data_IF_092170202430
#
_entry.id   IF_092170202430
#
_cell.length_a   1.000
_cell.length_b   1.000
_cell.length_c   1.000
_cell.angle_alpha   90.00
_cell.angle_beta   90.00
_cell.angle_gamma   90.00
#
_symmetry.space_group_name_H-M   'P 1'
#
loop_
_entity.id
_entity.type
_entity.pdbx_description
1 polymer ?
#
# COMPACT_ATOMS: atom_id res chain seq x y z
N UNK A 1 24.85 -16.96 21.19
CA UNK A 1 24.38 -18.05 20.61
C UNK A 1 24.89 -18.06 19.43
N UNK A 2 25.35 -18.79 19.07
CA UNK A 2 26.40 -19.07 17.12
C UNK A 2 25.07 -19.36 16.36
N UNK A 3 24.96 -18.57 15.21
CA UNK A 3 23.90 -18.48 14.15
C UNK A 3 24.22 -19.56 13.31
N UNK A 4 23.55 -21.03 13.75
CA UNK A 4 23.74 -22.74 13.33
C UNK A 4 24.03 -22.61 11.91
N UNK A 5 23.27 -21.81 11.34
CA UNK A 5 23.64 -22.17 9.50
C UNK A 5 23.98 -20.49 9.33
N UNK A 6 25.52 -20.81 8.10
CA UNK A 6 26.45 -19.62 7.85
C UNK A 6 25.49 -18.12 7.45
N UNK A 7 25.47 -17.32 7.76
CA UNK A 7 24.97 -16.17 6.81
C UNK A 7 25.11 -16.19 5.27
N UNK A 8 23.77 -16.15 4.87
CA UNK A 8 24.11 -16.12 3.38
C UNK A 8 23.56 -15.46 2.36
N UNK A 9 24.43 -14.36 2.01
CA UNK A 9 23.66 -13.04 1.67
C UNK A 9 22.29 -13.16 0.83
N UNK A 10 21.16 -12.85 1.15
CA UNK A 10 20.08 -12.82 0.38
C UNK A 10 19.88 -11.55 -0.53
N UNK A 11 20.09 -11.51 -1.46
CA UNK A 11 20.28 -10.59 -2.58
C UNK A 11 19.07 -10.60 -3.57
N UNK A 12 18.41 -11.54 -3.81
CA UNK A 12 16.88 -11.58 -4.34
C UNK A 12 15.59 -11.21 -3.68
N UNK A 13 15.07 -10.52 -4.16
CA UNK A 13 14.06 -10.18 -3.33
C UNK A 13 12.78 -11.68 -3.05
N UNK A 14 12.63 -12.50 -4.16
CA UNK A 14 12.00 -13.69 -3.85
C UNK A 14 12.75 -14.98 -2.82
N UNK A 15 14.25 -14.66 -2.37
CA UNK A 15 14.65 -15.24 -1.46
C UNK A 15 14.33 -14.87 0.12
N UNK A 16 14.25 -13.03 -0.22
CA UNK A 16 14.24 -12.48 1.36
C UNK A 16 12.27 -12.65 1.67
N UNK A 17 11.70 -12.59 0.98
CA UNK A 17 10.06 -13.12 1.03
C UNK A 17 10.35 -14.24 1.62
N UNK A 18 10.56 -15.47 1.19
CA UNK A 18 10.29 -16.98 1.83
C UNK A 18 11.05 -16.84 2.86
N UNK A 19 12.47 -16.44 3.02
CA UNK A 19 13.19 -16.67 3.79
C UNK A 19 13.61 -15.75 5.45
N UNK A 20 13.23 -14.40 4.84
CA UNK A 20 13.64 -13.25 5.96
C UNK A 20 12.25 -13.12 7.33
N UNK A 21 12.83 -13.50 8.48
CA UNK A 21 12.18 -13.84 10.06
C UNK A 21 11.97 -14.57 10.48
N UNK A 22 12.56 -15.62 9.88
CA UNK A 22 11.98 -16.88 10.11
C UNK A 22 12.85 -17.95 11.05
N UNK A 23 13.98 -17.53 11.25
CA UNK A 23 14.95 -17.65 12.36
C UNK A 23 14.63 -17.69 14.24
N UNK A 24 13.47 -18.66 14.24
CA UNK A 24 12.69 -18.49 15.47
C UNK A 24 13.73 -19.74 16.08
N UNK A 25 14.08 -19.25 17.18
CA UNK A 25 14.53 -19.97 18.51
C UNK A 25 13.92 -21.19 19.04
N UNK A 26 14.05 -22.26 18.32
CA UNK A 26 13.26 -23.63 19.51
C UNK A 26 13.92 -24.86 18.41
N UNK A 27 14.05 -25.78 19.83
CA UNK A 27 14.88 -26.62 19.88
C UNK A 27 14.71 -27.78 18.66
N UNK A 28 13.20 -27.98 17.74
CA UNK A 28 13.38 -29.06 16.70
C UNK A 28 12.64 -27.09 15.93
N UNK A 29 13.34 -26.94 14.43
CA UNK A 29 12.93 -25.96 14.03
C UNK A 29 11.76 -26.10 13.00
N UNK A 30 10.71 -25.64 13.40
CA UNK A 30 9.44 -25.74 12.37
C UNK A 30 10.20 -25.29 10.67
N UNK A 31 9.53 -25.91 9.97
CA UNK A 31 9.75 -24.96 8.66
C UNK A 31 9.04 -23.91 8.42
N UNK A 32 7.96 -24.02 9.09
CA UNK A 32 6.89 -22.60 9.14
C UNK A 32 6.83 -21.84 10.48
N UNK A 33 6.85 -20.74 10.18
CA UNK A 33 6.70 -19.77 11.62
C UNK A 33 5.02 -20.02 12.57
N UNK A 34 5.48 -20.81 13.93
CA UNK A 34 4.59 -21.01 14.80
C UNK A 34 3.44 -19.65 14.94
N UNK A 35 1.98 -20.03 15.19
CA UNK A 35 1.22 -19.12 15.91
C UNK A 35 1.24 -19.29 16.94
N UNK A 36 1.75 -18.08 17.67
CA UNK A 36 1.72 -18.47 19.50
C UNK A 36 0.29 -17.34 19.78
N UNK A 37 -1.25 -17.84 19.83
CA UNK A 37 -2.11 -17.77 20.38
C UNK A 37 -1.90 -17.36 21.68
N UNK A 38 -1.53 -16.54 22.62
CA UNK A 38 -1.45 -16.45 23.75
C UNK A 38 -1.58 -14.40 24.02
N UNK A 39 -2.43 -14.37 25.21
CA UNK A 39 -1.94 -13.32 25.50
C UNK A 39 -0.65 -12.53 26.60
N UNK A 40 -0.42 -13.49 27.22
CA UNK A 40 1.16 -13.34 27.85
C UNK A 40 1.99 -14.39 27.89
N UNK A 41 2.74 -14.08 28.11
CA UNK A 41 3.99 -15.36 28.32
C UNK A 41 4.61 -15.86 29.97
N UNK A 42 4.93 -16.86 30.21
CA UNK A 42 5.58 -17.38 31.18
C UNK A 42 7.26 -16.67 31.14
N UNK A 43 7.50 -15.44 31.89
CA UNK A 43 9.18 -15.01 31.96
C UNK A 43 9.81 -15.45 33.24
N UNK A 44 10.90 -16.70 32.80
CA UNK A 44 11.74 -16.99 33.83
C UNK A 44 12.50 -15.93 34.38
N UNK A 45 12.96 -15.11 33.71
CA UNK A 45 14.39 -14.28 34.06
C UNK A 45 13.42 -12.76 33.55
N UNK A 46 14.21 -11.69 34.06
CA UNK A 46 14.25 -10.50 33.74
C UNK A 46 14.79 -10.08 32.51
N UNK A 47 15.03 -10.56 31.42
CA UNK A 47 15.46 -10.63 30.08
C UNK A 47 14.45 -10.89 29.14
N UNK A 48 13.47 -9.72 29.21
CA UNK A 48 12.24 -9.63 28.64
C UNK A 48 12.53 -9.93 27.07
N UNK A 49 12.17 -10.77 26.16
CA UNK A 49 11.70 -10.06 25.01
C UNK A 49 10.26 -10.37 24.39
N UNK A 50 9.42 -11.20 25.31
CA UNK A 50 8.12 -11.80 25.22
C UNK A 50 7.23 -11.12 26.92
N UNK A 51 6.69 -10.50 26.81
CA UNK A 51 5.40 -10.40 27.93
C UNK A 51 3.96 -10.70 27.76
N UNK A 52 4.00 -9.79 27.14
CA UNK A 52 2.41 -9.42 26.78
C UNK A 52 1.84 -9.47 25.52
N UNK A 53 1.10 -9.73 24.30
CA UNK A 53 1.24 -10.13 23.05
C UNK A 53 0.70 -8.90 22.58
N UNK A 54 0.48 -7.78 23.36
CA UNK A 54 -0.03 -6.54 22.20
C UNK A 54 1.51 -5.64 22.82
N UNK A 55 2.48 -5.83 22.96
CA UNK A 55 3.68 -5.35 23.05
C UNK A 55 4.89 -6.13 22.15
N UNK A 56 4.15 -7.72 22.27
CA UNK A 56 5.34 -8.04 21.10
C UNK A 56 5.15 -9.59 21.48
N UNK A 57 4.93 -10.95 19.98
CA UNK A 57 5.02 -11.93 20.08
C UNK A 57 5.66 -12.26 18.68
N UNK A 58 6.00 -14.04 19.53
CA UNK A 58 7.20 -14.20 18.37
C UNK A 58 6.41 -14.20 16.68
N UNK A 59 4.86 -14.68 16.50
CA UNK A 59 4.65 -14.79 15.16
C UNK A 59 4.49 -13.36 14.78
N UNK A 60 4.12 -12.07 15.33
CA UNK A 60 4.00 -10.75 14.97
C UNK A 60 5.37 -10.11 14.80
N UNK A 61 6.26 -10.56 15.86
CA UNK A 61 7.78 -10.15 15.65
C UNK A 61 8.63 -10.80 14.10
N UNK A 62 8.00 -12.13 13.68
CA UNK A 62 8.77 -12.70 12.45
C UNK A 62 8.19 -11.95 11.55
N UNK A 63 6.88 -11.60 11.15
CA UNK A 63 6.33 -10.55 10.49
C UNK A 63 7.21 -9.51 10.42
N UNK A 64 7.15 -8.79 11.16
CA UNK A 64 7.91 -6.98 11.34
C UNK A 64 9.28 -7.27 10.79
N UNK A 65 10.25 -8.06 11.11
CA UNK A 65 11.66 -8.70 10.81
C UNK A 65 11.47 -8.62 9.04
N UNK A 66 10.88 -9.63 8.91
CA UNK A 66 10.15 -10.02 7.72
C UNK A 66 9.95 -8.29 6.71
N UNK A 67 9.42 -7.98 7.11
CA UNK A 67 8.75 -6.77 6.14
C UNK A 67 10.11 -5.88 6.17
N UNK A 68 10.54 -5.71 7.51
CA UNK A 68 11.93 -4.69 6.98
C UNK A 68 13.01 -5.31 6.63
N UNK A 69 13.55 -6.55 6.77
CA UNK A 69 14.03 -6.61 5.11
C UNK A 69 13.96 -6.95 3.77
N UNK A 70 12.73 -6.95 3.51
CA UNK A 70 12.04 -6.47 2.01
C UNK A 70 12.21 -5.49 1.96
N UNK A 71 11.69 -4.36 2.74
CA UNK A 71 11.61 -3.30 2.25
C UNK A 71 13.05 -2.49 2.14
N UNK A 72 13.41 -3.06 3.35
CA UNK A 72 15.07 -2.46 3.26
C UNK A 72 15.85 -1.28 4.49
N UNK A 73 14.90 -1.33 5.43
CA UNK A 73 14.42 -0.95 6.97
C UNK A 73 15.17 -1.93 7.99
N UNK A 74 15.60 -0.99 9.40
CA UNK A 74 16.01 -1.59 10.69
C UNK A 74 14.94 -2.22 10.95
N UNK A 75 13.61 -1.71 10.84
CA UNK A 75 12.86 -1.81 11.98
C UNK A 75 11.53 -1.80 11.31
N UNK A 76 10.36 -2.60 11.83
CA UNK A 76 9.22 -2.55 11.20
C UNK A 76 7.71 -2.69 12.25
N UNK A 77 6.90 -2.50 12.27
CA UNK A 77 5.49 -2.18 12.88
C UNK A 77 4.17 -3.20 12.52
N UNK A 78 3.91 -4.94 12.87
CA UNK A 78 2.44 -4.48 12.32
C UNK A 78 1.23 -4.15 13.11
N UNK A 79 0.14 -3.49 12.36
CA UNK A 79 -0.94 -3.32 12.65
C UNK A 79 -2.08 -3.84 12.54
N UNK A 80 -3.53 -3.54 13.37
CA UNK A 80 -4.67 -4.32 12.58
C UNK A 80 -5.25 -3.82 11.30
N UNK A 81 -4.82 -2.35 10.56
CA UNK A 81 -5.11 -2.14 9.73
C UNK A 81 -4.62 -1.35 9.18
N UNK A 82 -4.18 -1.19 7.89
CA UNK A 82 -3.32 0.23 6.72
C UNK A 82 -4.17 1.56 7.83
N UNK A 83 -4.99 1.87 7.90
CA UNK A 83 -5.49 3.15 8.84
C UNK A 83 -5.24 3.29 9.86
N UNK A 84 -5.19 2.20 10.76
CA UNK A 84 -4.41 2.22 12.31
C UNK A 84 -3.10 1.96 12.08
N UNK A 85 -2.14 1.53 11.13
CA UNK A 85 -0.93 2.11 10.49
C UNK A 85 -0.67 3.77 10.20
N UNK A 86 -1.58 4.42 9.57
CA UNK A 86 -1.73 5.73 9.43
C UNK A 86 -1.60 6.54 10.71
N UNK A 87 -2.88 6.59 11.46
CA UNK A 87 -3.38 7.12 12.36
C UNK A 87 -2.32 6.98 13.61
N UNK A 88 -1.98 5.73 14.17
CA UNK A 88 -0.85 5.57 15.18
C UNK A 88 0.41 6.56 14.57
N UNK A 89 0.96 6.25 13.05
CA UNK A 89 2.27 6.99 12.74
C UNK A 89 1.40 8.49 13.06
N UNK A 90 0.92 9.09 12.21
CA UNK A 90 0.40 10.55 12.75
C UNK A 90 0.34 10.81 13.73
N UNK A 91 -0.49 10.27 14.89
CA UNK A 91 -0.32 10.77 16.62
C UNK A 91 1.31 10.64 17.15
N UNK A 92 1.92 10.08 16.35
CA UNK A 92 3.36 10.11 16.98
C UNK A 92 4.26 11.06 16.54
N UNK A 93 4.26 11.28 15.45
CA UNK A 93 4.98 12.05 14.58
C UNK A 93 4.66 13.97 15.01
N UNK A 94 2.97 14.11 14.68
CA UNK A 94 2.64 15.28 14.66
C UNK A 94 2.73 16.05 16.32
N UNK A 95 2.57 16.86 15.97
CA UNK A 95 2.85 17.90 17.54
C UNK A 95 1.94 19.19 17.46
N UNK A 96 1.38 19.67 18.56
CA UNK A 96 1.01 21.49 18.10
C UNK A 96 1.81 22.33 17.23
N UNK A 97 1.62 23.09 16.60
CA UNK A 97 2.49 23.40 15.65
C UNK A 97 3.17 23.08 14.78
N UNK A 98 3.09 21.83 14.61
CA UNK A 98 4.12 21.20 13.07
C UNK A 98 3.32 21.25 11.89
N UNK A 99 4.02 21.18 10.86
CA UNK A 99 3.92 21.52 9.34
C UNK A 99 3.71 20.38 8.95
N UNK A 100 2.40 19.60 7.83
CA UNK A 100 1.82 18.52 7.48
C UNK A 100 1.95 19.18 6.12
N UNK A 101 2.60 18.17 5.26
CA UNK A 101 2.15 17.97 3.86
C UNK A 101 1.63 16.91 3.72
N UNK A 102 0.32 16.48 2.97
CA UNK A 102 -0.53 15.53 2.44
C UNK A 102 -0.81 15.54 1.13
N UNK A 103 -0.35 14.43 0.06
CA UNK A 103 -0.35 14.44 -1.27
C UNK A 103 -2.42 14.49 -1.09
N UNK A 104 -2.52 15.55 -2.19
CA UNK A 104 -4.48 15.26 -2.10
C UNK A 104 -5.18 14.32 -2.84
N UNK A 105 -4.44 13.63 -3.49
CA UNK A 105 -5.13 12.95 -4.68
C UNK A 105 -4.59 11.33 -4.31
N UNK A 106 -4.87 11.22 -3.49
CA UNK A 106 -4.77 9.96 -2.36
C UNK A 106 -6.09 8.86 -2.03
N UNK A 107 -5.80 8.01 -1.24
CA UNK A 107 -6.95 7.07 -0.69
C UNK A 107 -7.72 8.25 0.07
N UNK A 108 -9.28 8.88 -0.03
CA UNK A 108 -9.60 10.22 0.60
C UNK A 108 -10.02 9.81 1.97
N UNK A 109 -10.32 8.70 2.61
CA UNK A 109 -9.99 8.52 4.24
C UNK A 109 -8.38 9.00 5.21
N UNK A 110 -7.54 8.97 4.42
CA UNK A 110 -6.26 9.46 4.83
C UNK A 110 -6.24 10.87 4.92
N UNK A 111 -7.15 11.61 3.81
CA UNK A 111 -6.74 12.91 3.81
C UNK A 111 -8.22 13.79 4.77
N UNK A 112 -9.35 12.70 5.07
CA UNK A 112 -10.04 13.18 6.18
C UNK A 112 -9.74 12.95 7.55
N UNK A 113 -8.76 12.05 7.62
CA UNK A 113 -8.21 11.85 8.83
C UNK A 113 -7.08 12.96 9.11
N UNK A 114 -6.03 13.27 8.24
CA UNK A 114 -5.13 14.26 8.67
C UNK A 114 -6.11 15.55 8.87
N UNK A 115 -6.83 15.85 8.30
CA UNK A 115 -8.41 16.97 8.19
C UNK A 115 -8.27 17.47 9.98
N UNK A 116 -9.01 16.24 10.50
CA UNK A 116 -9.50 16.20 11.44
C UNK A 116 -8.91 15.93 12.68
N UNK A 117 -7.09 15.52 12.59
CA UNK A 117 -6.51 15.64 13.41
C UNK A 117 -5.75 16.65 13.11
N UNK A 118 -5.51 17.75 12.21
CA UNK A 118 -4.88 18.87 12.61
C UNK A 118 -5.80 19.67 12.69
N UNK A 119 -6.87 19.66 13.47
CA UNK A 119 -7.96 20.62 13.75
C UNK A 119 -7.65 20.23 15.67
N UNK A 120 -7.95 19.06 15.74
CA UNK A 120 -7.39 18.28 17.10
C UNK A 120 -6.53 18.49 17.94
N UNK A 121 -5.03 18.68 17.14
CA UNK A 121 -3.81 18.26 17.59
C UNK A 121 -3.39 19.76 17.41
N UNK A 122 -3.74 20.49 16.94
CA UNK A 122 -3.05 22.09 16.27
C UNK A 122 -2.35 22.06 15.48
N UNK A 123 -2.05 21.20 14.61
CA UNK A 123 -0.56 21.17 13.53
C UNK A 123 -1.56 21.98 12.59
N UNK A 124 -0.29 22.82 11.23
CA UNK A 124 -0.82 22.87 9.78
C UNK A 124 -0.53 22.27 8.94
N UNK A 125 -1.89 21.26 8.52
CA UNK A 125 -2.23 20.88 7.11
C UNK A 125 -1.91 21.43 5.97
N UNK A 126 -0.89 21.01 4.79
CA UNK A 126 -0.92 21.52 3.87
C UNK A 126 -1.06 20.60 2.77
N UNK A 127 -2.46 20.67 1.76
CA UNK A 127 -2.54 19.28 0.61
C UNK A 127 -2.19 19.98 -0.70
N UNK A 128 -1.42 19.27 -1.50
CA UNK A 128 -0.71 19.61 -3.03
C UNK A 128 -1.10 18.45 -3.67
N UNK A 129 -1.52 18.63 -4.52
CA UNK A 129 -1.36 17.52 -5.74
C UNK A 129 -0.29 16.45 -5.68
N UNK A 130 -0.05 16.03 -6.95
CA UNK A 130 1.03 14.56 -6.94
C UNK A 130 1.79 15.61 -8.15
N UNK A 131 1.11 16.55 -8.73
CA UNK A 131 1.92 17.50 -10.06
C UNK A 131 2.65 18.73 -9.23
N UNK A 132 2.15 19.07 -8.02
CA UNK A 132 2.88 20.35 -7.57
C UNK A 132 3.49 19.92 -6.32
N UNK A 133 4.09 18.62 -5.82
CA UNK A 133 4.08 18.19 -4.14
C UNK A 133 5.91 18.62 -3.73
N UNK A 134 6.40 18.38 -4.67
CA UNK A 134 7.64 18.80 -4.67
C UNK A 134 8.11 20.33 -4.58
N UNK A 135 7.48 20.89 -5.66
CA UNK A 135 7.43 22.65 -5.54
C UNK A 135 6.87 22.91 -4.08
N UNK A 136 5.59 22.31 -3.38
CA UNK A 136 5.42 22.64 -1.92
C UNK A 136 5.73 22.07 -1.09
N UNK A 137 6.81 21.50 -1.39
CA UNK A 137 7.57 21.00 -0.13
C UNK A 137 8.59 21.53 0.11
N UNK A 138 9.55 22.36 -0.88
CA UNK A 138 10.73 23.30 -0.73
C UNK A 138 10.09 24.19 -0.60
N UNK A 139 9.15 25.09 -1.06
CA UNK A 139 8.41 26.31 -0.28
C UNK A 139 8.29 26.35 0.67
N UNK A 140 7.26 25.33 1.63
CA UNK A 140 6.68 25.08 2.97
C UNK A 140 7.44 24.56 3.88
N UNK A 141 8.52 23.82 3.53
CA UNK A 141 9.34 23.48 4.53
C UNK A 141 8.27 22.63 5.73
N UNK A 142 7.69 21.69 5.52
CA UNK A 142 7.01 21.08 6.15
C UNK A 142 7.61 20.06 7.12
N UNK A 143 7.53 19.69 8.88
CA UNK A 143 8.30 18.75 9.30
C UNK A 143 7.82 16.90 9.30
N UNK A 144 7.23 17.04 8.20
CA UNK A 144 5.99 15.62 7.90
C UNK A 144 5.88 15.47 6.84
N UNK A 145 6.04 15.26 5.48
CA UNK A 145 5.25 14.81 4.12
C UNK A 145 4.36 13.44 4.07
N UNK A 146 3.59 13.21 3.62
CA UNK A 146 2.87 11.69 3.62
C UNK A 146 2.82 11.91 2.01
N UNK A 147 2.86 10.62 1.09
CA UNK A 147 2.23 10.46 -0.13
C UNK A 147 2.00 8.90 -0.08
N UNK A 148 1.01 9.29 -1.09
CA UNK A 148 1.23 7.35 -2.01
C UNK A 148 1.74 7.53 -2.92
N UNK A 149 2.93 6.32 -3.22
CA UNK A 149 3.84 6.44 -4.28
C UNK A 149 3.05 6.31 -5.74
N UNK A 150 2.30 5.42 -5.63
CA UNK A 150 1.43 5.27 -6.84
C UNK A 150 -0.25 5.80 -6.33
N UNK A 151 -1.36 6.42 -6.50
CA UNK A 151 -2.46 6.98 -6.22
C UNK A 151 -3.46 5.82 -6.55
N UNK A 152 -4.33 6.44 -6.37
CA UNK A 152 -5.94 5.17 -6.52
C UNK A 152 -6.71 6.21 -6.38
N UNK A 153 -7.65 6.64 -7.68
CA UNK A 153 -7.84 5.44 -8.53
C UNK A 153 -7.00 5.77 -9.72
N UNK A 154 -6.26 6.88 -9.92
CA UNK A 154 -5.96 7.58 -11.11
C UNK A 154 -4.33 7.00 -11.67
N UNK A 155 -3.83 6.53 -10.31
CA UNK A 155 -2.40 5.79 -10.80
C UNK A 155 -1.35 6.58 -10.76
N UNK A 156 -1.48 7.96 -10.30
CA UNK A 156 -0.78 9.09 -10.66
C UNK A 156 0.87 8.54 -9.43
N UNK A 157 2.01 8.37 -10.12
CA UNK A 157 2.48 8.59 -9.51
C UNK A 157 3.68 9.52 -9.58
N UNK A 158 4.20 10.26 -7.92
CA UNK A 158 5.31 11.07 -7.59
C UNK A 158 6.92 10.61 -7.92
N UNK A 159 7.31 11.48 -8.19
CA UNK A 159 9.01 11.20 -8.04
C UNK A 159 9.66 11.12 -6.67
N UNK A 160 9.82 10.15 -6.38
CA UNK A 160 10.04 9.77 -5.03
C UNK A 160 11.56 10.06 -4.82
N UNK A 161 12.13 9.97 -5.81
CA UNK A 161 13.83 10.18 -6.04
C UNK A 161 14.14 11.77 -5.75
N UNK A 162 13.10 12.74 -6.27
CA UNK A 162 13.12 14.13 -6.44
C UNK A 162 12.80 14.25 -4.79
N UNK A 163 11.67 14.18 -4.38
CA UNK A 163 10.74 14.56 -3.19
C UNK A 163 11.91 13.94 -2.01
N UNK A 164 12.08 12.60 -2.14
CA UNK A 164 13.19 12.16 -1.42
C UNK A 164 14.34 12.66 -0.77
N UNK A 165 14.92 13.50 -2.06
CA UNK A 165 16.44 14.16 -1.49
C UNK A 165 15.37 16.02 -1.51
N UNK A 166 14.56 16.40 -1.72
CA UNK A 166 14.11 17.85 -0.69
C UNK A 166 13.82 17.90 0.70
N UNK A 167 13.49 16.46 1.09
CA UNK A 167 13.07 16.46 2.33
C UNK A 167 14.18 15.88 2.92
N UNK A 168 14.98 15.60 2.76
CA UNK A 168 16.42 14.94 3.62
C UNK A 168 17.33 16.60 3.58
N UNK A 169 17.01 17.12 2.87
CA UNK A 169 17.79 18.66 3.08
C UNK A 169 17.13 19.35 3.99
N UNK A 170 15.95 19.54 4.01
CA UNK A 170 15.31 20.31 5.20
C UNK A 170 15.04 19.09 6.54
N UNK A 171 15.11 18.06 6.48
CA UNK A 171 15.16 17.48 7.63
C UNK A 171 13.59 16.89 7.88
N UNK A 172 12.92 16.98 6.91
CA UNK A 172 11.24 16.49 6.89
C UNK A 172 11.46 15.47 6.45
N UNK A 173 10.58 14.63 7.77
CA UNK A 173 10.11 13.46 7.58
C UNK A 173 9.09 13.19 6.49
N UNK A 174 9.86 11.87 5.55
CA UNK A 174 9.19 11.54 4.03
C UNK A 174 8.36 10.14 4.85
N UNK A 175 6.84 10.03 4.54
CA UNK A 175 6.44 9.27 4.84
C UNK A 175 5.76 8.67 3.02
N UNK A 176 6.24 7.30 2.85
CA UNK A 176 5.20 6.90 1.62
C UNK A 176 4.66 5.94 2.23
N UNK A 177 3.12 5.71 1.54
CA UNK A 177 2.39 4.65 1.06
C UNK A 177 2.64 4.10 0.03
N UNK A 178 3.13 2.53 0.50
CA UNK A 178 3.75 1.78 -1.36
C UNK A 178 2.84 0.60 -1.32
N UNK A 179 1.14 0.94 -0.58
CA UNK A 179 0.35 -0.63 -0.79
C UNK A 179 0.37 -1.02 -2.01
N UNK A 180 0.44 -0.15 -3.73
CA UNK A 180 0.14 -0.43 -5.00
C UNK A 180 1.52 -1.28 -5.28
N UNK A 181 2.50 -0.46 -5.28
CA UNK A 181 3.63 -0.93 -5.78
C UNK A 181 4.09 -2.23 -5.27
N UNK A 182 4.17 -2.16 -3.79
CA UNK A 182 4.53 -3.43 -3.35
C UNK A 182 6.46 -3.24 -3.61
N UNK A 183 7.35 -3.90 -2.48
CA UNK A 183 8.58 -4.18 -2.62
C UNK A 183 9.22 -4.55 -3.23
N UNK A 184 8.22 -5.28 -4.72
CA UNK A 184 8.61 -5.92 -5.78
C UNK A 184 8.46 -4.76 -6.54
N UNK A 185 8.12 -3.98 -6.76
CA UNK A 185 8.00 -2.69 -8.12
C UNK A 185 8.78 -1.69 -7.17
N UNK A 186 8.82 -1.50 -6.12
CA UNK A 186 9.36 -0.05 -5.47
C UNK A 186 9.92 -0.06 -4.31
N UNK A 187 10.55 -0.01 -3.89
CA UNK A 187 11.57 0.52 -2.22
C UNK A 187 12.09 1.80 -2.30
N UNK A 188 10.97 1.75 -1.55
CA UNK A 188 10.99 3.78 -1.49
C UNK A 188 12.33 4.17 -0.13
N UNK A 189 12.76 3.28 0.55
CA UNK A 189 14.00 3.19 1.30
C UNK A 189 15.28 3.62 0.68
N UNK A 190 14.95 3.15 -0.82
CA UNK A 190 16.32 3.56 -1.56
C UNK A 190 16.18 4.69 -2.26
N UNK A 191 15.39 5.62 -1.97
CA UNK A 191 14.61 6.80 -2.38
C UNK A 191 14.18 7.87 -1.48
N UNK A 192 15.32 7.76 -0.12
CA UNK A 192 15.22 8.43 0.61
C UNK A 192 13.77 8.52 1.84
N UNK A 193 12.99 7.89 1.44
CA UNK A 193 11.91 7.41 2.69
C UNK A 193 12.46 7.57 4.17
N UNK A 194 11.93 8.03 4.89
CA UNK A 194 11.90 7.76 6.47
C UNK A 194 11.06 6.77 6.89
N UNK A 195 10.27 6.79 6.15
CA UNK A 195 8.68 5.46 6.98
C UNK A 195 8.15 5.02 5.26
N UNK A 196 7.64 3.38 5.27
CA UNK A 196 6.88 3.29 4.21
C UNK A 196 5.69 2.00 4.41
N UNK A 197 4.60 3.11 4.69
CA UNK A 197 3.42 2.77 5.16
C UNK A 197 3.05 1.11 4.03
N UNK A 198 2.48 0.22 4.28
CA UNK A 198 1.49 -1.10 3.49
C UNK A 198 -0.11 -0.93 4.03
N UNK A 199 -0.88 -0.86 3.48
CA UNK A 199 -2.02 -1.74 4.12
C UNK A 199 -1.72 -3.48 3.79
N UNK A 200 -1.46 -3.96 4.73
CA UNK A 200 -1.60 -5.79 4.15
C UNK A 200 -2.52 -6.13 3.57
N UNK A 201 -3.48 -6.08 3.81
CA UNK A 201 -4.94 -6.58 3.71
C UNK A 201 -4.92 -6.20 1.82
N UNK A 202 -4.22 -5.93 1.16
CA UNK A 202 -4.04 -5.59 -0.11
C UNK A 202 -2.97 -6.94 -0.69
N UNK A 203 -2.10 -6.64 -1.45
CA UNK A 203 -1.38 -7.44 -2.25
C UNK A 203 -0.21 -8.67 -1.27
N UNK A 204 0.15 -7.35 0.25
CA UNK A 204 1.16 -8.03 1.03
C UNK A 204 0.48 -9.63 1.48
N UNK A 205 -0.72 -9.65 1.84
CA UNK A 205 -2.06 -10.34 2.33
C UNK A 205 -2.21 -11.39 0.82
N UNK A 206 -3.19 -10.49 0.01
CA UNK A 206 -2.79 -11.10 -1.56
C UNK A 206 -3.99 -12.24 -1.69
N UNK A 207 -5.00 -12.50 -0.63
CA UNK A 207 -5.99 -13.49 -0.92
C UNK A 207 -7.46 -12.75 -0.27
N UNK A 208 -7.50 -11.45 -0.16
CA UNK A 208 -8.89 -10.96 0.26
C UNK A 208 -9.77 -11.33 1.59
N UNK A 209 -8.84 -11.70 2.53
CA UNK A 209 -9.15 -12.76 3.85
C UNK A 209 -8.70 -12.14 5.02
N UNK A 210 -7.65 -10.91 4.57
CA UNK A 210 -7.02 -9.93 5.99
C UNK A 210 -7.19 -9.07 6.04
N UNK A 211 -7.60 -8.13 7.42
CA UNK A 211 -7.16 -6.63 7.36
C UNK A 211 -5.99 -6.75 7.95
N UNK A 212 -5.06 -5.69 7.60
CA UNK A 212 -3.57 -5.31 8.48
C UNK A 212 -3.19 -4.36 7.72
N UNK A 213 -1.94 -3.75 8.48
CA UNK A 213 -1.44 -2.57 8.08
C UNK A 213 -0.04 -2.87 8.66
N UNK A 214 0.99 -1.98 7.91
CA UNK A 214 2.69 -2.56 8.33
C UNK A 214 3.21 -1.27 7.97
N UNK A 215 4.21 -0.34 9.19
CA UNK A 215 5.23 0.24 9.38
C UNK A 215 6.32 -0.10 9.44
N UNK A 216 7.30 0.09 7.88
CA UNK A 216 8.47 0.00 8.28
C UNK A 216 9.44 1.42 8.16
N UNK A 217 10.44 1.57 8.39
CA UNK A 217 11.31 2.54 8.70
C UNK A 217 12.52 2.72 9.73
N UNK A 218 13.27 3.88 9.63
CA UNK A 218 13.86 3.86 10.63
C UNK A 218 14.19 3.83 12.27
N UNK A 219 14.98 2.82 12.96
CA UNK A 219 14.78 2.62 13.67
C UNK A 219 14.44 3.46 15.41
N UNK A 220 14.28 4.53 15.68
CA UNK A 220 14.34 5.36 16.51
C UNK A 220 12.75 6.04 16.40
N UNK A 221 12.58 5.70 14.80
CA UNK A 221 10.93 6.43 14.23
C UNK A 221 9.63 5.25 14.88
N UNK A 222 10.31 4.09 14.39
CA UNK A 222 9.31 3.04 14.60
C UNK A 222 8.92 2.58 15.88
N UNK A 223 10.51 2.29 15.88
CA UNK A 223 10.11 2.33 18.10
C UNK A 223 9.20 2.98 18.25
N UNK A 224 9.41 4.62 18.62
CA UNK A 224 7.96 5.65 19.10
C UNK A 224 6.84 5.40 17.87
N UNK A 225 6.80 4.86 17.13
CA UNK A 225 5.51 4.50 16.72
C UNK A 225 5.00 2.86 17.13
N UNK A 226 5.61 2.02 17.49
CA UNK A 226 5.07 0.74 18.27
C UNK A 226 4.81 0.84 19.56
N UNK A 227 5.55 1.55 20.39
CA UNK A 227 5.25 2.66 22.09
C UNK A 227 3.40 3.13 21.79
N UNK A 228 3.31 3.59 21.12
CA UNK A 228 2.12 3.91 20.47
C UNK A 228 1.26 3.75 20.16
N UNK A 229 1.40 2.50 19.19
CA UNK A 229 0.64 1.05 19.28
C UNK A 229 0.39 0.33 20.04
N UNK A 230 1.50 0.26 21.60
CA UNK A 230 0.96 -0.70 22.12
C UNK A 230 -0.13 0.04 23.02
N UNK A 231 -0.32 1.47 23.45
CA UNK A 231 -0.80 2.70 24.27
C UNK A 231 -2.51 2.24 23.62
N UNK A 232 -2.33 2.37 22.19
CA UNK A 232 -3.66 2.52 21.48
C UNK A 232 -4.44 1.03 21.34
N UNK A 233 -3.20 -0.07 21.35
CA UNK A 233 -3.86 -1.48 20.98
C UNK A 233 -4.37 -1.40 19.59
N UNK A 234 -3.69 -1.20 18.57
CA UNK A 234 -3.91 -1.14 17.37
C UNK A 234 -3.03 -2.03 16.85
N UNK A 235 -2.47 -3.13 17.34
CA UNK A 235 -1.52 -4.65 17.11
C UNK A 235 -2.34 -5.45 16.19
N UNK A 236 -1.77 -6.00 15.37
CA UNK A 236 -2.27 -7.05 14.52
C UNK A 236 -1.78 -8.40 15.14
N UNK A 237 -3.25 -8.83 15.25
CA UNK A 237 -3.39 -10.28 16.11
C UNK A 237 -2.01 -11.41 15.04
N UNK A 238 -2.02 -12.97 16.04
CA UNK A 238 -0.71 -13.58 15.33
C UNK A 238 -1.54 -14.59 14.54
N UNK A 239 -2.87 -14.92 14.30
CA UNK A 239 -3.41 -15.30 12.95
C UNK A 239 -2.87 -14.68 11.54
N UNK A 240 -3.54 -13.21 11.69
CA UNK A 240 -3.65 -12.64 10.90
C UNK A 240 -1.70 -12.06 10.29
N UNK A 241 -1.07 -12.20 11.13
CA UNK A 241 0.12 -11.84 10.81
C UNK A 241 0.75 -13.52 10.11
N UNK A 242 0.51 -14.49 10.60
CA UNK A 242 0.75 -15.64 9.95
C UNK A 242 -0.29 -16.21 8.28
N UNK A 243 -1.25 -15.48 8.51
CA UNK A 243 -1.83 -15.59 6.89
C UNK A 243 -0.73 -13.97 5.99
N UNK A 244 -0.64 -13.67 6.72
CA UNK A 244 0.67 -12.09 6.34
C UNK A 244 1.95 -12.90 5.30
N UNK A 245 2.65 -13.44 6.74
CA UNK A 245 3.62 -13.86 6.44
C UNK A 245 3.37 -15.25 5.20
N UNK A 246 2.70 -16.27 5.38
CA UNK A 246 1.73 -16.99 4.17
C UNK A 246 1.97 -16.16 2.67
N UNK A 247 1.40 -15.29 2.54
CA UNK A 247 1.11 -14.53 1.44
C UNK A 247 2.03 -13.51 0.97
N UNK A 248 3.19 -13.14 1.88
CA UNK A 248 4.82 -12.73 1.19
C UNK A 248 5.38 -13.93 0.37
N UNK A 249 5.05 -15.46 1.25
CA UNK A 249 6.39 -16.16 0.21
C UNK A 249 5.66 -16.23 -1.27
N UNK A 250 5.00 -15.78 -2.11
CA UNK A 250 4.22 -15.61 -3.42
C UNK A 250 4.33 -14.56 -3.81
N UNK A 251 4.60 -13.18 -3.09
CA UNK A 251 4.16 -11.95 -3.35
C UNK A 251 4.72 -11.46 -4.67
N UNK A 252 6.11 -11.94 -4.73
CA UNK A 252 7.09 -11.96 -6.04
C UNK A 252 6.39 -12.30 -7.71
N UNK A 253 6.16 -13.81 -7.24
CA UNK A 253 5.10 -14.35 -8.60
C UNK A 253 4.14 -13.66 -8.80
N UNK A 254 2.98 -12.96 -7.90
CA UNK A 254 1.47 -12.83 -7.66
C UNK A 254 1.81 -11.42 -8.42
N UNK A 255 3.06 -10.67 -7.88
CA UNK A 255 3.01 -9.45 -8.59
C UNK A 255 3.58 -9.32 -10.34
N UNK A 256 4.23 -10.09 -10.43
CA UNK A 256 4.51 -10.40 -12.03
C UNK A 256 3.81 -10.66 -12.81
N UNK A 257 2.49 -11.37 -12.21
CA UNK A 257 1.48 -11.93 -12.61
C UNK A 257 0.41 -10.79 -12.94
N UNK A 258 0.40 -10.39 -12.14
CA UNK A 258 -1.16 -8.75 -11.81
C UNK A 258 -0.09 -7.75 -12.83
N UNK A 259 1.38 -7.59 -12.88
CA UNK A 259 1.87 -6.60 -13.82
C UNK A 259 1.52 -6.87 -15.49
N UNK A 260 1.71 -7.95 -15.44
CA UNK A 260 1.61 -8.88 -16.86
C UNK A 260 0.24 -8.50 -17.28
N UNK A 261 -0.50 -9.21 -16.28
CA UNK A 261 -1.98 -9.32 -16.56
C UNK A 261 -2.62 -7.63 -17.06
N UNK A 262 -2.12 -6.84 -15.96
CA UNK A 262 -2.51 -5.55 -16.47
C UNK A 262 -1.63 -4.69 -17.36
N UNK A 263 -0.41 -4.87 -18.09
CA UNK A 263 -0.30 -3.91 -19.26
C UNK A 263 -1.05 -4.83 -20.05
N UNK A 264 -0.98 -6.11 -20.63
CA UNK A 264 -1.71 -7.16 -21.35
C UNK A 264 -3.50 -5.80 -21.76
N UNK A 265 -3.96 -6.15 -20.55
CA UNK A 265 -5.46 -5.53 -20.49
C UNK A 265 -5.03 -4.33 -21.24
N UNK A 266 -4.85 -3.28 -20.25
CA UNK A 266 -4.29 -1.84 -20.40
C UNK A 266 -3.97 -1.55 -21.91
N UNK A 267 -3.43 -1.91 -22.61
CA UNK A 267 -2.77 -2.49 -23.61
C UNK A 267 -4.01 -2.65 -24.88
N UNK A 268 -4.61 -3.70 -24.61
CA UNK A 268 -5.46 -3.89 -25.43
C UNK A 268 -6.92 -3.17 -25.38
N UNK A 269 -7.06 -2.61 -24.28
CA UNK A 269 -8.51 -1.67 -24.69
C UNK A 269 -8.05 -0.49 -25.32
N UNK A 270 -7.01 -0.15 -25.29
CA UNK A 270 -6.29 1.21 -26.03
C UNK A 270 -7.34 1.49 -26.72
N UNK A 271 -7.43 0.64 -28.00
CA UNK A 271 -7.66 1.06 -29.30
C UNK A 271 -9.38 1.13 -29.05
N UNK A 272 -10.33 0.59 -27.66
CA UNK A 272 -11.94 0.23 -27.64
C UNK A 272 -12.43 1.51 -27.99
N UNK A 273 -13.03 1.86 -29.03
CA UNK A 273 -14.32 2.94 -28.77
C UNK A 273 -15.40 3.40 -27.90
N UNK A 274 -15.70 2.74 -27.00
CA UNK A 274 -16.18 2.82 -25.90
C UNK A 274 -15.86 3.68 -25.14
N UNK A 275 -14.64 3.45 -24.97
CA UNK A 275 -13.58 3.78 -23.36
C UNK A 275 -13.01 5.42 -23.92
N UNK A 276 -13.15 6.35 -23.54
CA UNK A 276 -12.49 7.46 -23.08
C UNK A 276 -10.71 7.92 -23.24
N UNK A 277 -10.55 7.19 -21.95
CA UNK A 277 -9.17 7.24 -21.69
C UNK A 277 -9.10 6.15 -20.39
N UNK A 278 -7.57 5.29 -20.67
CA UNK A 278 -7.19 4.64 -19.50
C UNK A 278 -6.25 5.29 -18.81
N UNK A 279 -6.26 4.94 -17.62
CA UNK A 279 -5.12 5.41 -16.54
C UNK A 279 -4.55 4.23 -16.12
N UNK A 280 -2.93 3.84 -16.80
CA UNK A 280 -1.93 2.90 -16.27
C UNK A 280 -0.73 3.26 -16.52
N UNK A 281 0.15 3.20 -15.60
CA UNK A 281 1.51 4.06 -15.61
C UNK A 281 2.03 3.58 -16.64
N UNK A 282 2.22 1.85 -16.98
CA UNK A 282 2.74 1.82 -18.12
C UNK A 282 2.21 1.78 -19.50
N UNK A 283 1.44 3.23 -19.97
CA UNK A 283 0.74 3.47 -21.41
C UNK A 283 1.96 5.09 -21.25
N UNK A 284 2.33 5.12 -22.67
CA UNK A 284 3.32 6.54 -23.00
C UNK A 284 2.18 7.39 -22.65
N UNK A 285 0.97 7.59 -22.62
CA UNK A 285 0.10 8.38 -22.60
C UNK A 285 -0.36 9.02 -21.49
N UNK A 286 -0.04 8.00 -20.58
CA UNK A 286 -0.49 8.11 -19.33
C UNK A 286 0.49 9.59 -18.31
N UNK A 287 -0.09 10.30 -17.99
CA UNK A 287 0.80 11.92 -17.10
C UNK A 287 2.05 11.28 -16.18
N UNK A 288 2.34 10.12 -15.64
CA UNK A 288 3.03 9.87 -14.91
C UNK A 288 4.06 8.54 -15.46
N UNK A 289 3.92 8.48 -16.59
CA UNK A 289 4.83 7.10 -17.30
C UNK A 289 6.26 7.77 -17.18
N UNK A 290 6.31 8.84 -17.61
CA UNK A 290 7.96 9.09 -17.41
C UNK A 290 8.36 8.58 -15.89
N UNK A 291 8.01 9.23 -15.35
CA UNK A 291 8.39 8.81 -13.69
C UNK A 291 8.02 7.67 -13.50
N UNK A 292 7.58 7.17 -13.73
CA UNK A 292 6.84 5.41 -13.49
C UNK A 292 8.22 4.79 -13.93
N UNK A 293 8.47 4.99 -15.30
CA UNK A 293 9.61 4.28 -16.21
C UNK A 293 10.39 4.26 -15.48
N UNK A 294 10.82 5.46 -14.51
CA UNK A 294 12.46 5.84 -14.02
C UNK A 294 12.59 5.08 -12.64
N UNK A 295 11.39 4.78 -11.67
CA UNK A 295 11.11 4.71 -10.56
C UNK A 295 10.56 2.87 -10.55
N UNK A 296 9.62 2.60 -11.01
CA UNK A 296 8.96 1.25 -10.71
C UNK A 296 9.61 0.31 -11.80
N UNK A 297 10.15 -0.98 -11.17
CA UNK A 297 9.99 -2.06 -11.84
C UNK A 297 8.67 -2.78 -12.62
N UNK A 298 7.76 -2.40 -11.98
CA UNK A 298 6.66 -2.90 -13.08
C UNK A 298 5.37 -1.70 -12.56
N UNK A 299 4.54 -1.77 -13.34
CA UNK A 299 3.17 -1.03 -13.22
C UNK A 299 1.75 -1.50 -12.34
N UNK A 300 2.23 -2.31 -11.43
CA UNK A 300 1.10 -2.97 -10.81
C UNK A 300 0.01 -3.20 -11.71
N UNK A 301 -0.88 -3.75 -10.83
CA UNK A 301 -2.08 -5.04 -11.27
C UNK A 301 -3.50 -3.68 -11.12
N UNK A 302 -3.25 -2.71 -11.52
CA UNK A 302 -4.58 -1.70 -11.45
C UNK A 302 -4.72 -1.11 -13.01
N UNK A 303 -5.65 -0.79 -13.35
CA UNK A 303 -6.04 -0.40 -14.87
C UNK A 303 -7.51 0.30 -14.15
N UNK A 304 -7.33 1.65 -14.96
CA UNK A 304 -8.70 2.42 -14.35
C UNK A 304 -9.01 3.30 -15.69
N UNK A 305 -10.22 2.80 -16.35
CA UNK A 305 -10.99 3.03 -17.40
C UNK A 305 -12.14 4.08 -17.20
N UNK A 306 -12.26 5.30 -18.12
CA UNK A 306 -13.11 6.13 -18.33
C UNK A 306 -14.32 5.47 -19.53
N UNK A 307 -15.43 5.35 -19.35
CA UNK A 307 -16.15 5.36 -20.06
C UNK A 307 -17.01 6.21 -21.28
N UNK A 308 -17.47 5.71 -22.49
CA UNK A 308 -18.12 7.12 -22.94
C UNK A 308 -19.80 6.61 -23.02
N UNK A 309 -20.29 7.30 -21.87
CA UNK A 309 -21.29 6.93 -21.31
C UNK A 309 -21.79 7.46 -20.09
N UNK A 310 -22.82 7.53 -19.82
CA UNK A 310 -23.28 8.18 -18.62
C UNK A 310 -23.15 7.58 -17.27
N UNK A 311 -23.67 7.66 -15.99
CA UNK A 311 -23.42 6.75 -14.64
C UNK A 311 -24.61 5.46 -15.09
N UNK A 312 -25.87 5.47 -15.73
CA UNK A 312 -26.37 4.46 -15.70
C UNK A 312 -26.19 3.05 -16.75
N UNK A 313 -24.84 4.17 -17.86
CA UNK A 313 -24.50 3.23 -19.01
C UNK A 313 -23.33 2.22 -18.31
N UNK A 314 -22.75 3.23 -16.84
CA UNK A 314 -21.81 2.60 -16.24
C UNK A 314 -21.61 1.90 -15.41
N UNK A 315 -23.00 1.37 -14.53
CA UNK A 315 -23.51 0.83 -13.81
C UNK A 315 -23.82 -0.27 -14.17
N UNK A 316 -24.57 -0.43 -15.84
CA UNK A 316 -25.22 -1.32 -17.13
C UNK A 316 -23.52 -1.95 -17.30
N UNK A 317 -22.57 -1.39 -17.38
CA UNK A 317 -21.35 -2.25 -17.75
C UNK A 317 -20.57 -2.97 -16.94
N UNK A 318 -20.77 -2.73 -15.22
CA UNK A 318 -20.53 -3.37 -14.18
C UNK A 318 -21.60 -4.75 -13.60
N UNK A 319 -22.78 -4.53 -14.28
CA UNK A 319 -23.61 -5.61 -14.04
C UNK A 319 -23.53 -6.64 -15.05
N UNK A 320 -23.29 -6.03 -16.37
CA UNK A 320 -23.09 -7.26 -17.36
C UNK A 320 -21.84 -7.83 -16.94
N UNK A 321 -20.77 -7.87 -16.39
CA UNK A 321 -19.39 -8.36 -15.88
C UNK A 321 -19.64 -9.54 -15.10
N UNK A 322 -19.19 -10.75 -15.37
CA UNK A 322 -19.10 -12.29 -15.15
C UNK A 322 -17.86 -13.00 -14.21
N UNK A 323 -17.16 -12.74 -14.98
CA UNK A 323 -15.79 -13.15 -14.09
C UNK A 323 -15.29 -11.90 -12.98
N UNK A 324 -14.97 -10.34 -13.88
CA UNK A 324 -14.43 -9.50 -12.63
C UNK A 324 -16.29 -8.94 -12.28
N UNK A 325 -15.95 -8.98 -10.28
CA UNK A 325 -16.99 -8.82 -9.33
C UNK A 325 -16.63 -7.39 -8.83
N UNK A 326 -18.03 -7.08 -8.46
CA UNK A 326 -17.87 -5.28 -8.26
C UNK A 326 -17.39 -5.41 -6.14
N UNK A 327 -16.39 -5.09 -6.20
CA UNK A 327 -15.72 -4.96 -4.99
C UNK A 327 -14.89 -3.98 -4.58
N UNK A 328 -14.96 -3.17 -3.47
CA UNK A 328 -14.61 -1.84 -2.73
C UNK A 328 -12.78 -2.42 -2.38
N UNK A 329 -12.28 -3.37 -3.04
CA UNK A 329 -10.72 -3.75 -2.32
C UNK A 329 -9.83 -4.02 -3.87
N UNK A 330 -8.65 -4.54 -3.82
CA UNK A 330 -7.83 -5.10 -4.76
C UNK A 330 -6.35 -5.60 -4.01
N UNK A 331 -6.06 -6.15 -5.33
CA UNK A 331 -4.62 -6.78 -4.80
C UNK A 331 -4.78 -8.37 -4.40
N UNK A 332 -5.77 -9.28 -4.40
CA UNK A 332 -6.35 -10.79 -4.11
C UNK A 332 -5.84 -11.35 -5.95
N UNK A 333 -6.65 -12.28 -5.69
CA UNK A 333 -6.16 -13.41 -7.25
C UNK A 333 -7.55 -13.27 -8.29
N UNK A 334 -8.65 -12.58 -7.29
CA UNK A 334 -10.02 -12.30 -8.35
C UNK A 334 -9.35 -10.98 -8.92
N UNK A 335 -10.18 -10.98 -10.33
CA UNK A 335 -10.62 -9.90 -10.83
C UNK A 335 -11.43 -9.03 -10.27
N UNK A 336 -11.58 -7.72 -10.14
CA UNK A 336 -12.27 -6.82 -9.32
C UNK A 336 -12.60 -5.63 -9.98
N UNK A 337 -14.09 -5.10 -9.73
CA UNK A 337 -14.35 -3.79 -10.37
C UNK A 337 -14.80 -3.23 -9.21
N UNK A 338 -14.38 -1.71 -9.40
CA UNK A 338 -14.97 -0.74 -8.27
C UNK A 338 -15.36 0.95 -9.17
N UNK A 339 -16.44 1.34 -8.53
CA UNK A 339 -17.19 2.53 -9.38
C UNK A 339 -16.60 3.93 -7.94
N UNK A 340 -15.53 4.25 -8.11
CA UNK A 340 -14.76 5.41 -7.21
C UNK A 340 -16.11 6.10 -6.80
N UNK A 341 -16.88 7.02 -7.85
CA UNK A 341 -17.49 8.21 -7.54
C UNK A 341 -18.84 7.27 -6.74
N UNK A 342 -19.25 6.17 -6.04
CA UNK A 342 -20.33 5.74 -5.47
C UNK A 342 -19.47 4.39 -4.60
N UNK A 343 -18.57 4.47 -4.24
CA UNK A 343 -17.91 3.43 -3.67
C UNK A 343 -16.72 4.48 -2.82
N UNK A 344 -15.08 4.22 -3.06
CA UNK A 344 -14.31 4.91 -2.27
C UNK A 344 -14.43 6.75 -2.43
N UNK A 345 -14.99 7.29 -3.04
CA UNK A 345 -15.06 8.71 -3.15
C UNK A 345 -16.62 9.27 -2.65
N UNK A 346 -17.53 8.48 -2.47
CA UNK A 346 -18.98 8.57 -2.16
C UNK A 346 -19.31 9.82 -0.93
N UNK A 347 -18.35 10.19 -0.69
CA UNK A 347 -18.38 11.24 0.68
C UNK A 347 -17.72 12.61 0.16
N UNK A 348 -17.42 12.56 -1.50
CA UNK A 348 -16.82 14.00 -1.98
C UNK A 348 -18.52 14.31 -3.20
N UNK A 349 -18.62 15.88 -3.16
CA UNK A 349 -19.79 16.06 -3.86
C UNK A 349 -18.53 16.03 -5.07
N UNK A 350 -19.91 15.91 -6.48
CA UNK A 350 -19.72 15.73 -7.69
C UNK A 350 -18.96 16.80 -7.86
N UNK A 351 -18.47 18.13 -7.78
CA UNK A 351 -17.57 19.12 -8.01
C UNK A 351 -16.07 18.82 -7.36
N UNK A 352 -15.74 18.11 -6.34
CA UNK A 352 -14.81 17.85 -5.72
C UNK A 352 -14.25 16.92 -6.36
N UNK A 353 -14.94 15.89 -6.64
CA UNK A 353 -14.72 14.48 -7.34
C UNK A 353 -14.33 14.62 -8.87
N UNK A 354 -15.03 15.84 -9.53
CA UNK A 354 -14.26 16.62 -10.76
C UNK A 354 -13.42 16.78 -11.09
N UNK A 355 -13.19 17.85 -10.04
CA UNK A 355 -12.04 17.81 -9.30
C UNK A 355 -10.29 17.44 -9.02
N UNK A 356 -10.66 16.28 -8.42
CA UNK A 356 -10.02 15.41 -8.39
C UNK A 356 -9.57 14.62 -10.18
N UNK A 357 -10.49 14.62 -11.12
CA UNK A 357 -10.37 13.99 -12.26
C UNK A 357 -11.30 12.85 -12.23
N UNK A 358 -11.76 12.43 -11.10
CA UNK A 358 -12.88 11.49 -11.11
C UNK A 358 -14.53 11.35 -11.04
N UNK A 359 -14.34 11.04 -12.59
CA UNK A 359 -16.29 11.47 -12.94
C UNK A 359 -17.00 10.21 -13.01
N UNK A 360 -18.41 10.56 -13.10
CA UNK A 360 -19.21 9.08 -12.77
C UNK A 360 -18.91 8.10 -13.69
N UNK A 361 -18.20 8.22 -14.96
CA UNK A 361 -17.68 7.25 -15.61
C UNK A 361 -16.89 6.34 -15.53
N UNK A 362 -16.04 6.65 -14.39
CA UNK A 362 -14.88 6.26 -14.48
C UNK A 362 -15.05 4.62 -13.25
N UNK A 363 -14.10 3.46 -13.83
CA UNK A 363 -13.78 2.43 -13.09
C UNK A 363 -12.99 2.36 -13.43
N UNK A 364 -12.38 1.22 -11.96
CA UNK A 364 -11.23 1.10 -11.60
C UNK A 364 -11.19 -0.62 -11.44
N UNK A 365 -10.51 -1.19 -12.37
CA UNK A 365 -9.99 -2.72 -12.46
C UNK A 365 -8.76 -3.40 -11.62
N UNK A 366 -8.99 -3.86 -10.73
CA UNK A 366 -8.13 -4.64 -10.06
C UNK A 366 -8.00 -6.00 -10.54
N UNK A 367 -6.67 -6.00 -11.42
CA UNK A 367 -6.93 -7.11 -12.49
C UNK A 367 -6.37 -8.28 -11.75
N UNK A 368 -6.67 -9.53 -11.30
CA UNK A 368 -6.41 -10.60 -11.09
C UNK A 368 -5.57 -11.48 -11.43
N UNK A 369 -5.55 -12.99 -11.30
CA UNK A 369 -4.27 -13.67 -11.46
C UNK A 369 -4.61 -15.12 -12.43
N UNK A 370 -6.63 -14.72 -12.95
CA UNK A 370 -7.12 -15.46 -13.94
C UNK A 370 -6.49 -15.35 -15.44
N UNK A 371 -6.56 -16.09 -16.25
CA UNK A 371 -5.95 -16.67 -17.84
C UNK A 371 -6.81 -14.88 -18.55
N UNK A 372 -5.69 -14.21 -18.79
CA UNK A 372 -5.77 -12.75 -19.17
C UNK A 372 -6.89 -12.95 -20.64
N UNK A 373 -6.68 -13.63 -21.22
CA UNK A 373 -7.79 -14.00 -22.08
C UNK A 373 -9.21 -13.86 -21.47
N UNK A 374 -9.86 -14.63 -20.75
CA UNK A 374 -10.96 -14.67 -20.03
C UNK A 374 -11.34 -13.08 -19.59
N UNK A 375 -10.32 -12.26 -18.85
CA UNK A 375 -10.88 -11.19 -18.28
C UNK A 375 -10.97 -10.24 -19.24
N UNK A 376 -10.07 -10.09 -20.70
CA UNK A 376 -10.49 -9.49 -21.90
C UNK A 376 -11.62 -9.66 -22.17
N UNK A 377 -12.14 -10.88 -22.99
CA UNK A 377 -13.47 -11.41 -23.15
C UNK A 377 -14.42 -10.71 -22.22
N UNK A 378 -14.75 -11.30 -21.27
CA UNK A 378 -15.40 -10.47 -20.22
C UNK A 378 -15.59 -8.99 -20.18
N UNK A 379 -14.79 -8.37 -20.03
CA UNK A 379 -15.01 -6.53 -20.05
C UNK A 379 -15.07 -6.46 -21.77
N UNK A 380 -14.72 -6.96 -22.49
CA UNK A 380 -15.09 -6.73 -24.22
C UNK A 380 -16.68 -6.41 -24.16
N UNK A 381 -16.83 -7.99 -23.82
CA UNK A 381 -18.48 -8.48 -24.03
C UNK A 381 -19.45 -7.26 -23.36
N UNK A 382 -18.92 -7.15 -21.92
CA UNK A 382 -19.85 -6.56 -20.95
C UNK A 382 -19.82 -4.43 -22.04
N UNK A 383 -18.61 -4.22 -22.61
CA UNK A 383 -18.66 -3.17 -23.25
C UNK A 383 -19.30 -3.13 -24.64
N UNK A 384 -19.19 -4.25 -24.93
CA UNK A 384 -20.14 -4.42 -26.36
C UNK A 384 -21.71 -3.87 -25.91
N UNK A 385 -22.54 -4.39 -24.94
CA UNK A 385 -23.72 -4.50 -24.59
C UNK A 385 -23.72 -3.00 -24.07
N UNK A 386 -22.99 -1.93 -23.97
CA UNK A 386 -23.33 -0.35 -24.02
C UNK A 386 -23.62 0.12 -25.02
#
# INVERSE_FOLDING_TARGET
VERGWGYVERKGIGTRLIHSGEDIIVPEKPLEVPIYLTAGFITPSLARMYLYSREANPTVTALEEKIAEIEGYPSAAAFSSGMSAISTTFLTLLKPGSKMLIQRDIFSRIVVLARELSEKMNFKLIESSAEEIADNIEKQKPDVVFVESESNPLLKVVDLEEIGKICKSQGSILIVDNTIPTPVNLRPSEMGASIVIHSASKYLGGHNDIIGGIVAGEADLVEQIRDKRSDLGTIMDPFTSFLVIRGLKTLHIRMHHHNKNAEILAKTLQDNKKIARIYYPGLENHPSHRIAKKILKGYGGIVSIELKTDLDGTLKFMRELRIAKPAGTFGGPETLVSHPASMSHRHHSKEEREAMGISDSLIRISVGLEDIEDIINDIERALENL
#
